data_IF_892382656959
#
_entry.id   IF_892382656959
#
_cell.length_a   1.000
_cell.length_b   1.000
_cell.length_c   1.000
_cell.angle_alpha   90.00
_cell.angle_beta   90.00
_cell.angle_gamma   90.00
#
_symmetry.space_group_name_H-M   'P 1'
#
loop_
_entity.id
_entity.type
_entity.pdbx_description
1 polymer ?
#
# COMPACT_ATOMS: atom_id res chain seq x y z
N UNK A 1 -2.97 42.79 0.62
CA UNK A 1 -2.02 42.07 -0.21
C UNK A 1 -1.88 41.00 1.50
N UNK A 2 -2.44 41.32 2.60
CA UNK A 2 -2.13 40.24 4.05
C UNK A 2 -3.26 39.22 3.60
N UNK A 3 -4.20 39.59 3.16
CA UNK A 3 -5.40 38.37 2.86
C UNK A 3 -4.72 37.19 2.26
N UNK A 4 -4.24 37.47 1.08
CA UNK A 4 -4.00 36.51 0.00
C UNK A 4 -2.57 36.13 0.13
N UNK A 5 -1.59 36.38 1.33
CA UNK A 5 -0.35 35.94 1.87
C UNK A 5 -1.11 34.65 2.68
N UNK A 6 -1.92 34.81 3.62
CA UNK A 6 -2.83 34.49 4.60
C UNK A 6 -3.32 32.85 4.06
N UNK A 7 -3.91 33.47 3.20
CA UNK A 7 -4.29 32.52 2.12
C UNK A 7 -3.70 31.39 1.72
N UNK A 8 -2.51 32.14 0.93
CA UNK A 8 -1.18 30.86 1.02
C UNK A 8 -0.50 29.87 1.70
N UNK A 9 -0.52 30.34 2.89
CA UNK A 9 -0.10 29.95 3.66
C UNK A 9 -0.93 28.94 4.33
N UNK A 10 -2.51 28.78 4.50
CA UNK A 10 -3.34 28.27 4.49
C UNK A 10 -3.14 27.00 3.66
N UNK A 11 -3.29 27.25 2.21
CA UNK A 11 -3.22 25.99 1.04
C UNK A 11 -1.41 25.52 1.42
N UNK A 12 -0.83 26.31 1.64
CA UNK A 12 0.61 25.86 1.82
C UNK A 12 0.44 24.44 3.25
N UNK A 13 -0.23 24.72 4.38
CA UNK A 13 -0.44 23.91 5.32
C UNK A 13 -1.21 23.12 4.56
N UNK A 14 -2.13 23.19 4.24
CA UNK A 14 -3.22 21.89 3.13
C UNK A 14 -2.32 21.31 2.46
N UNK A 15 -1.19 21.44 1.76
CA UNK A 15 -0.52 20.54 0.54
C UNK A 15 -1.01 20.93 -0.78
N UNK A 16 -1.84 22.25 -0.82
CA UNK A 16 -2.35 22.55 -2.04
C UNK A 16 -1.04 23.37 -2.94
N UNK A 17 -0.74 24.07 -2.06
CA UNK A 17 0.25 24.69 -2.92
C UNK A 17 1.99 24.67 -1.92
N UNK A 18 2.70 24.76 -3.19
CA UNK A 18 4.28 24.64 -2.19
C UNK A 18 5.01 26.28 -2.92
N UNK A 19 5.25 27.04 -1.71
CA UNK A 19 6.00 27.95 -1.95
C UNK A 19 7.65 28.18 -1.64
N UNK A 20 8.05 28.54 -2.54
CA UNK A 20 9.39 28.66 -2.93
C UNK A 20 9.99 30.31 -2.63
N UNK A 21 11.20 30.19 -2.04
CA UNK A 21 11.78 31.74 -1.54
C UNK A 21 12.30 32.21 -2.88
N UNK A 22 11.52 33.49 -3.20
CA UNK A 22 12.22 34.04 -4.70
C UNK A 22 11.60 33.56 -5.75
N UNK A 23 11.58 32.24 -5.92
CA UNK A 23 10.56 31.72 -6.94
C UNK A 23 8.92 31.63 -7.11
N UNK A 24 8.19 31.95 -5.97
CA UNK A 24 6.74 32.00 -5.79
C UNK A 24 6.27 30.84 -5.42
N UNK A 25 4.78 30.92 -6.01
CA UNK A 25 3.93 29.87 -4.79
C UNK A 25 3.56 28.75 -6.85
N UNK A 26 3.66 27.64 -6.14
CA UNK A 26 3.22 26.74 -7.19
C UNK A 26 2.39 25.28 -6.64
N UNK A 27 1.38 25.11 -7.62
CA UNK A 27 -0.05 24.18 -6.84
C UNK A 27 0.96 22.51 -6.39
N UNK A 28 1.31 22.73 -5.50
CA UNK A 28 1.86 21.09 -4.92
C UNK A 28 1.16 20.06 -5.52
N UNK A 29 2.11 19.33 -5.85
CA UNK A 29 1.68 17.67 -6.67
C UNK A 29 2.25 16.55 -5.37
N UNK A 30 2.53 16.96 -4.25
CA UNK A 30 2.63 16.23 -2.97
C UNK A 30 1.48 16.15 -2.20
N UNK A 31 0.33 15.58 -2.75
CA UNK A 31 -0.82 14.85 -1.89
C UNK A 31 -0.94 14.01 -1.39
N UNK A 32 0.03 12.86 -1.60
CA UNK A 32 0.36 11.75 -0.90
C UNK A 32 1.27 12.51 0.49
N UNK A 33 1.88 12.79 0.95
CA UNK A 33 2.82 13.55 2.00
C UNK A 33 1.58 14.00 2.92
N UNK A 34 0.92 14.95 2.92
CA UNK A 34 0.29 15.58 3.05
C UNK A 34 -0.83 14.58 3.71
N UNK A 35 -1.47 13.18 2.99
CA UNK A 35 -1.97 12.59 3.78
C UNK A 35 -1.48 11.74 4.57
N UNK A 36 -0.53 10.97 4.46
CA UNK A 36 0.65 10.30 5.41
C UNK A 36 0.44 11.41 6.58
N UNK A 37 0.70 12.50 7.15
CA UNK A 37 0.71 13.93 7.74
C UNK A 37 -0.37 13.68 8.43
N UNK A 38 -1.63 13.64 8.00
CA UNK A 38 -2.86 13.57 8.71
C UNK A 38 -3.26 12.17 9.02
N UNK A 39 -2.89 11.25 8.63
CA UNK A 39 -3.36 9.70 8.66
C UNK A 39 -2.27 9.63 10.03
N UNK A 40 -0.97 9.78 10.50
CA UNK A 40 0.03 9.62 11.20
C UNK A 40 -0.53 10.51 12.43
N UNK A 41 -1.40 11.66 12.20
CA UNK A 41 -1.37 12.41 12.98
C UNK A 41 -3.12 11.86 13.70
N UNK A 42 -3.36 11.26 13.17
CA UNK A 42 -5.17 10.73 13.64
C UNK A 42 -4.63 9.71 14.61
N UNK A 43 -3.43 8.80 14.23
CA UNK A 43 -3.06 7.47 14.67
C UNK A 43 -2.37 7.70 15.84
N UNK A 44 -1.75 8.94 16.13
CA UNK A 44 -1.41 9.25 17.75
C UNK A 44 -2.31 9.61 18.16
N UNK A 45 -3.43 10.59 17.83
CA UNK A 45 -4.23 11.07 18.68
C UNK A 45 -5.65 10.31 18.90
N UNK A 46 -5.73 9.52 17.86
CA UNK A 46 -7.32 8.32 18.49
C UNK A 46 -6.79 7.44 18.56
N UNK A 47 -5.51 7.47 19.12
CA UNK A 47 -4.67 5.81 19.56
C UNK A 47 -5.32 4.52 18.96
N UNK A 48 -5.25 5.01 17.52
CA UNK A 48 -6.03 4.24 16.57
C UNK A 48 -5.03 2.75 16.37
N UNK A 49 -5.49 1.45 16.58
CA UNK A 49 -4.60 0.28 16.46
C UNK A 49 -4.58 -0.44 15.10
N UNK A 50 -3.54 -1.57 15.25
CA UNK A 50 -3.06 -2.26 13.83
C UNK A 50 -4.25 -2.59 13.62
N UNK A 51 -5.14 -3.00 13.75
CA UNK A 51 -6.39 -4.38 13.13
C UNK A 51 -7.23 -2.90 12.63
N UNK A 52 -7.18 -2.29 13.02
CA UNK A 52 -8.43 -0.50 12.72
C UNK A 52 -7.55 -0.07 11.05
N UNK A 53 -6.64 -0.08 10.92
CA UNK A 53 -5.67 0.12 9.68
C UNK A 53 -5.93 -0.95 8.79
N UNK A 54 -5.52 -1.84 9.60
CA UNK A 54 -5.48 -3.05 8.39
C UNK A 54 -6.66 -3.97 7.96
N UNK A 55 -8.10 -3.85 8.76
CA UNK A 55 -9.10 -3.38 8.16
C UNK A 55 -9.38 -2.95 7.09
N UNK A 56 -9.25 -1.50 7.03
CA UNK A 56 -9.60 -0.45 6.16
C UNK A 56 -8.43 -0.88 4.80
N UNK A 57 -6.73 -1.67 5.30
CA UNK A 57 -6.18 -1.83 3.76
C UNK A 57 -7.04 -3.10 3.46
N UNK A 58 -7.40 -4.06 3.94
CA UNK A 58 -8.06 -5.33 3.77
C UNK A 58 -9.06 -5.30 2.52
N UNK A 59 -9.91 -4.10 3.32
CA UNK A 59 -11.37 -3.45 2.11
C UNK A 59 -10.85 -3.46 0.54
N UNK A 60 -9.88 -2.38 0.81
CA UNK A 60 -9.00 -1.55 -0.28
C UNK A 60 -8.75 -2.30 -1.21
N UNK A 61 -7.36 -3.33 -1.02
CA UNK A 61 -7.24 -4.06 -1.21
C UNK A 61 -7.70 -5.66 -2.46
N UNK A 62 -8.99 -5.95 -1.67
CA UNK A 62 -10.12 -6.56 -1.60
C UNK A 62 -10.71 -6.26 -3.51
N UNK A 63 -11.25 -4.70 -3.63
CA UNK A 63 -10.99 -3.96 -4.04
C UNK A 63 -10.54 -4.05 -5.33
N UNK A 64 -9.36 -3.65 -5.03
CA UNK A 64 -7.96 -3.27 -6.13
C UNK A 64 -7.71 -4.21 -6.88
N UNK A 65 -8.43 -5.82 -6.40
CA UNK A 65 -7.59 -6.97 -6.76
C UNK A 65 -9.42 -7.71 -7.87
N UNK A 66 -10.46 -6.75 -7.26
CA UNK A 66 -11.25 -7.16 -8.13
C UNK A 66 -11.55 -6.55 -9.62
N UNK A 67 -11.09 -5.10 -9.44
CA UNK A 67 -10.45 -4.18 -10.21
C UNK A 67 -9.18 -4.91 -11.11
N UNK A 68 -8.64 -5.01 -10.84
CA UNK A 68 -7.20 -5.37 -11.48
C UNK A 68 -7.39 -6.58 -12.49
N UNK A 69 -8.33 -7.84 -11.77
CA UNK A 69 -8.73 -8.72 -12.38
C UNK A 69 -9.50 -8.04 -14.04
N UNK A 70 -10.06 -6.94 -13.73
CA UNK A 70 -11.08 -6.42 -15.10
C UNK A 70 -10.33 -5.84 -15.93
N UNK A 71 -9.05 -4.99 -15.27
CA UNK A 71 -8.21 -3.64 -16.06
C UNK A 71 -6.72 -4.38 -16.32
N UNK A 72 -6.04 -5.20 -15.61
CA UNK A 72 -4.97 -5.70 -15.54
C UNK A 72 -4.38 -5.75 -17.54
N UNK A 73 -3.50 -4.90 -17.83
CA UNK A 73 -2.42 -5.30 -19.00
C UNK A 73 -1.65 -6.55 -18.66
N UNK A 74 -1.07 -7.32 -19.96
CA UNK A 74 -0.26 -7.92 -19.92
C UNK A 74 1.27 -7.55 -19.39
N UNK A 75 1.53 -6.06 -20.02
CA UNK A 75 2.67 -6.03 -18.83
C UNK A 75 2.32 -5.32 -17.10
N UNK A 76 1.41 -5.56 -16.52
CA UNK A 76 1.25 -5.32 -15.18
C UNK A 76 1.63 -6.83 -14.70
N UNK A 77 1.00 -8.08 -15.69
CA UNK A 77 1.01 -9.34 -15.43
C UNK A 77 2.16 -9.73 -15.35
N UNK A 78 3.09 -9.46 -16.44
CA UNK A 78 4.69 -9.77 -16.37
C UNK A 78 5.55 -8.97 -15.12
N UNK A 79 5.14 -7.92 -14.52
CA UNK A 79 5.55 -7.49 -13.67
C UNK A 79 5.51 -7.91 -12.24
N UNK A 80 4.16 -8.34 -12.19
CA UNK A 80 3.81 -8.92 -11.15
C UNK A 80 4.68 -10.42 -10.85
N UNK A 81 4.66 -10.97 -11.94
CA UNK A 81 5.52 -12.19 -11.97
C UNK A 81 6.55 -12.18 -11.16
N UNK A 82 7.12 -11.59 -12.24
CA UNK A 82 8.32 -10.65 -11.50
C UNK A 82 9.15 -10.41 -10.67
N UNK A 83 7.63 -9.60 -9.76
CA UNK A 83 7.93 -9.84 -8.01
C UNK A 83 8.08 -10.95 -7.46
N UNK A 84 6.94 -11.42 -7.73
CA UNK A 84 7.02 -13.30 -7.07
C UNK A 84 7.80 -13.93 -7.35
N UNK A 85 8.70 -13.88 -8.47
CA UNK A 85 9.50 -14.98 -8.57
C UNK A 85 11.06 -14.05 -7.63
N UNK A 86 11.42 -13.10 -7.22
CA UNK A 86 11.83 -12.44 -7.01
C UNK A 86 12.04 -12.51 -5.19
N UNK A 87 10.71 -12.25 -4.94
CA UNK A 87 10.53 -12.84 -3.91
C UNK A 87 10.30 -14.52 -2.87
N UNK A 88 10.04 -15.05 -4.01
CA UNK A 88 10.81 -16.94 -4.12
C UNK A 88 11.69 -16.76 -4.06
N UNK A 89 13.28 -16.03 -4.53
CA UNK A 89 14.49 -16.01 -4.75
C UNK A 89 15.27 -15.55 -3.67
N UNK A 90 14.44 -14.54 -3.07
CA UNK A 90 15.39 -13.87 -2.09
C UNK A 90 15.29 -14.61 -0.88
N UNK A 91 16.58 -14.55 -0.36
CA UNK A 91 17.02 -15.04 1.14
C UNK A 91 16.73 -13.92 2.22
N UNK A 92 16.81 -12.60 2.19
CA UNK A 92 16.88 -11.65 2.81
C UNK A 92 15.49 -11.42 3.37
N UNK A 93 15.08 -10.92 4.15
CA UNK A 93 14.01 -10.62 4.95
C UNK A 93 13.85 -9.29 4.42
N UNK A 94 14.58 -8.67 4.54
CA UNK A 94 14.44 -6.91 4.25
C UNK A 94 13.67 -6.86 2.41
N UNK A 95 14.53 -7.65 1.99
CA UNK A 95 14.25 -7.76 0.56
C UNK A 95 13.00 -8.57 0.12
N UNK A 96 12.31 -9.17 0.67
CA UNK A 96 11.04 -9.87 1.40
C UNK A 96 9.84 -9.14 1.28
N UNK A 97 10.30 -7.83 2.26
CA UNK A 97 9.41 -7.67 2.60
C UNK A 97 9.01 -6.87 1.58
N UNK A 98 10.41 -6.21 0.71
CA UNK A 98 10.29 -4.61 -0.36
C UNK A 98 9.33 -5.09 -1.64
N UNK A 99 9.45 -6.75 -1.73
CA UNK A 99 8.98 -7.23 -2.69
C UNK A 99 7.20 -7.72 -2.34
N UNK A 100 7.04 -8.53 -0.68
CA UNK A 100 5.66 -8.20 -0.78
C UNK A 100 4.96 -6.91 -1.19
N UNK A 101 5.17 -5.61 -0.79
CA UNK A 101 4.62 -4.49 -0.62
C UNK A 101 4.37 -4.21 -2.13
N UNK A 102 5.73 -4.70 -2.98
CA UNK A 102 5.60 -3.83 -4.40
C UNK A 102 4.63 -5.06 -5.31
N UNK A 103 4.13 -6.56 -4.74
CA UNK A 103 2.66 -6.97 -5.27
C UNK A 103 2.03 -6.04 -4.99
N UNK A 104 1.44 -6.31 -3.46
CA UNK A 104 0.40 -5.35 -2.91
C UNK A 104 -0.23 -4.17 -4.08
N UNK A 105 1.23 -3.13 -4.50
CA UNK A 105 1.32 -2.09 -4.89
C UNK A 105 1.03 -2.10 -6.35
N UNK A 106 1.52 -3.31 -6.97
CA UNK A 106 1.43 -3.54 -8.34
C UNK A 106 -0.21 -3.88 -9.04
N UNK A 107 -0.98 -4.78 -7.93
CA UNK A 107 -2.51 -5.26 -7.81
C UNK A 107 -3.26 -3.97 -7.82
N UNK A 108 -2.71 -2.81 -7.04
CA UNK A 108 -3.26 -1.63 -6.70
C UNK A 108 -3.33 -0.82 -7.45
N UNK A 109 -2.39 -1.00 -8.71
CA UNK A 109 -1.59 0.21 -9.75
C UNK A 109 -2.52 -0.43 -10.80
N UNK A 110 -2.48 -2.17 -10.84
CA UNK A 110 -3.03 -2.37 -12.27
C UNK A 110 -5.19 -2.26 -12.23
N UNK A 111 -5.39 -2.06 -10.92
CA UNK A 111 -6.85 -1.92 -11.14
C UNK A 111 -7.30 -0.97 -11.37
N UNK A 112 -6.33 0.10 -12.06
CA UNK A 112 -6.69 1.66 -12.60
C UNK A 112 -7.52 3.16 -11.44
N UNK A 113 -7.22 2.47 -10.29
CA UNK A 113 -8.46 3.13 -9.82
C UNK A 113 -7.25 4.34 -8.80
N UNK A 114 -6.44 5.79 -9.53
CA UNK A 114 -5.93 6.05 -8.65
C UNK A 114 -5.68 6.80 -7.61
N UNK A 115 -7.17 6.68 -6.56
CA UNK A 115 -7.83 7.02 -5.44
C UNK A 115 -6.95 5.63 -4.33
N UNK A 116 -7.27 4.50 -4.80
CA UNK A 116 -7.11 3.32 -4.50
C UNK A 116 -5.60 3.23 -4.11
N UNK A 117 -4.56 3.14 -4.71
CA UNK A 117 -3.46 3.46 -5.35
C UNK A 117 -3.25 4.34 -4.39
N UNK A 118 -3.34 5.78 -4.29
CA UNK A 118 -3.18 6.61 -2.98
C UNK A 118 -3.30 6.63 -1.98
N UNK A 119 -4.40 6.13 -1.36
CA UNK A 119 -4.62 5.51 0.09
C UNK A 119 -3.65 4.52 0.36
N UNK A 120 -3.94 3.41 -0.60
CA UNK A 120 -3.04 2.06 0.11
C UNK A 120 -1.73 2.10 0.06
N UNK A 121 -1.02 3.55 -0.55
CA UNK A 121 0.30 3.98 -0.50
C UNK A 121 0.56 4.83 0.73
N UNK A 122 -0.45 5.59 0.70
CA UNK A 122 -0.58 6.36 2.45
C UNK A 122 -0.44 5.33 3.50
N UNK A 123 -1.74 4.85 3.61
CA UNK A 123 -1.82 3.30 5.00
C UNK A 123 -0.07 3.05 5.15
N UNK A 124 0.00 1.89 4.13
CA UNK A 124 1.78 1.54 4.28
C UNK A 124 2.92 1.95 4.12
N UNK A 125 2.88 3.92 3.97
CA UNK A 125 3.78 4.58 5.13
C UNK A 125 3.73 4.84 6.65
N UNK A 126 2.06 4.88 6.64
CA UNK A 126 1.72 5.38 8.34
C UNK A 126 2.00 3.65 8.94
N UNK A 127 1.71 2.26 8.30
CA UNK A 127 2.12 1.52 8.34
C UNK A 127 3.66 1.10 8.81
N UNK A 128 4.29 1.70 8.03
CA UNK A 128 6.19 1.62 8.09
C UNK A 128 6.53 2.16 9.60
N UNK A 129 5.98 4.01 9.38
CA UNK A 129 6.35 4.36 10.68
C UNK A 129 5.74 3.49 11.70
N UNK A 130 4.67 3.24 11.85
CA UNK A 130 4.73 2.75 13.57
C UNK A 130 4.31 1.32 13.87
N UNK A 131 4.79 0.38 12.86
CA UNK A 131 4.39 -1.13 13.37
C UNK A 131 5.87 -1.75 12.80
N UNK A 132 7.15 -1.05 12.64
CA UNK A 132 8.24 -1.53 11.79
C UNK A 132 8.64 -2.82 13.40
N UNK A 133 8.21 -2.77 14.10
CA UNK A 133 8.43 -4.04 15.45
C UNK A 133 7.61 -5.19 14.90
N UNK A 134 6.69 -4.80 14.56
CA UNK A 134 5.19 -5.76 14.79
C UNK A 134 5.87 -6.65 13.48
N UNK A 135 5.68 -6.39 12.28
CA UNK A 135 6.54 -6.44 10.45
C UNK A 135 7.68 -7.37 11.33
N UNK A 136 8.52 -7.56 12.26
CA UNK A 136 10.07 -8.06 12.42
C UNK A 136 9.48 -8.81 13.35
N UNK A 137 8.50 -9.36 14.01
CA UNK A 137 8.28 -10.56 14.91
C UNK A 137 7.13 -11.61 13.77
N UNK A 138 6.69 -10.99 12.83
CA UNK A 138 5.68 -11.57 12.03
C UNK A 138 6.77 -13.01 10.97
N UNK A 139 8.06 -11.90 10.76
CA UNK A 139 9.22 -12.65 10.12
C UNK A 139 9.73 -13.44 10.56
N UNK A 140 9.54 -13.80 11.75
CA UNK A 140 10.43 -14.59 12.46
C UNK A 140 10.44 -15.69 12.30
N UNK A 141 9.22 -16.67 11.95
CA UNK A 141 8.76 -17.50 11.90
C UNK A 141 9.17 -18.21 10.15
N UNK A 142 10.14 -19.37 9.99
CA UNK A 142 10.29 -19.91 8.83
C UNK A 142 9.09 -20.53 8.06
N UNK A 143 7.89 -20.76 9.02
CA UNK A 143 6.69 -21.72 8.33
C UNK A 143 5.76 -20.59 7.85
N UNK A 144 5.88 -19.76 8.38
CA UNK A 144 5.40 -18.53 7.78
C UNK A 144 5.28 -18.38 6.50
N UNK A 145 6.69 -18.09 6.28
CA UNK A 145 7.37 -17.50 5.10
C UNK A 145 6.67 -18.51 4.11
N UNK A 146 7.46 -19.62 3.97
CA UNK A 146 6.54 -20.46 2.86
C UNK A 146 5.23 -20.17 2.48
N UNK A 147 4.41 -19.86 3.48
CA UNK A 147 3.01 -19.89 3.35
C UNK A 147 2.75 -18.40 2.59
N UNK A 148 3.15 -17.41 3.43
CA UNK A 148 3.15 -16.24 2.83
C UNK A 148 3.77 -16.06 1.39
N UNK A 149 4.58 -17.06 0.74
CA UNK A 149 4.82 -17.03 -0.71
C UNK A 149 3.98 -17.65 -1.55
N UNK A 150 3.75 -18.73 -0.88
CA UNK A 150 2.53 -19.81 -1.63
C UNK A 150 1.37 -18.78 -2.03
N UNK A 151 1.06 -17.60 -1.00
CA UNK A 151 -0.31 -17.39 -1.29
C UNK A 151 -0.11 -16.14 -2.47
N UNK A 152 1.33 -16.09 -2.25
CA UNK A 152 1.42 -14.50 -3.34
C UNK A 152 1.05 -15.21 -4.87
N UNK A 153 1.59 -16.34 -4.83
CA UNK A 153 1.80 -17.23 -6.11
C UNK A 153 0.06 -17.44 -6.61
N UNK A 154 -0.38 -17.66 -5.59
CA UNK A 154 -2.16 -17.85 -6.17
C UNK A 154 -2.33 -16.60 -6.13
N UNK A 155 -1.95 -15.60 -5.71
CA UNK A 155 -2.80 -14.10 -5.53
C UNK A 155 -2.64 -14.12 -7.55
N UNK A 156 -1.68 -13.92 -7.78
CA UNK A 156 -0.75 -13.76 -8.95
C UNK A 156 -1.35 -14.75 -10.50
N UNK A 157 -1.84 -16.44 -9.74
CA UNK A 157 -1.81 -17.09 -10.72
C UNK A 157 -3.64 -16.70 -10.67
N UNK A 158 -4.13 -16.58 -9.98
CA UNK A 158 -6.22 -16.32 -10.39
C UNK A 158 -5.65 -14.69 -10.62
N UNK A 159 -5.24 -13.97 -10.64
CA UNK A 159 -5.54 -12.44 -11.63
C UNK A 159 -4.60 -12.91 -13.23
N UNK A 160 -3.82 -13.51 -13.38
CA UNK A 160 -3.70 -14.54 -14.88
C UNK A 160 -5.25 -15.38 -15.28
N UNK A 161 -5.60 -15.81 -14.69
CA UNK A 161 -6.75 -17.04 -14.67
C UNK A 161 -8.26 -15.89 -14.98
N UNK A 162 -7.69 -14.72 -14.50
CA UNK A 162 -9.33 -13.62 -14.32
C UNK A 162 -9.94 -14.43 -12.92
N UNK A 163 -9.72 -14.64 -12.48
CA UNK A 163 -10.32 -15.36 -11.35
C UNK A 163 -10.70 -14.74 -10.47
N UNK A 164 -11.76 -13.52 -10.52
CA UNK A 164 -11.84 -12.68 -8.98
C UNK A 164 -12.14 -13.53 -7.33
N UNK A 165 -12.94 -14.68 -7.65
CA UNK A 165 -13.50 -15.51 -6.43
C UNK A 165 -11.75 -16.21 -5.62
N UNK A 166 -11.37 -16.79 -6.61
CA UNK A 166 -10.41 -17.61 -5.67
C UNK A 166 -9.05 -16.79 -5.37
N UNK A 167 -8.76 -15.68 -6.09
CA UNK A 167 -7.76 -14.66 -6.10
C UNK A 167 -8.25 -14.11 -4.55
N UNK A 168 -9.39 -13.32 -4.45
CA UNK A 168 -9.87 -12.59 -3.31
C UNK A 168 -9.78 -13.58 -2.28
N UNK A 169 -10.26 -15.07 -2.41
CA UNK A 169 -9.71 -16.05 -1.22
C UNK A 169 -8.07 -15.99 -1.22
N UNK A 170 -7.57 -16.11 -1.85
CA UNK A 170 -6.01 -15.82 -1.40
C UNK A 170 -5.49 -14.88 -1.17
N UNK A 171 -6.23 -13.86 -1.14
CA UNK A 171 -5.76 -12.48 -0.83
C UNK A 171 -6.19 -12.13 0.90
N UNK A 172 -7.47 -12.79 1.08
CA UNK A 172 -8.00 -12.80 2.41
C UNK A 172 -7.36 -13.70 3.46
N UNK A 173 -6.56 -15.18 2.56
CA UNK A 173 -5.70 -16.16 3.51
C UNK A 173 -4.42 -15.60 3.79
N UNK A 174 -3.65 -14.66 2.77
CA UNK A 174 -2.36 -14.11 2.87
C UNK A 174 -2.73 -13.12 4.09
N UNK A 175 -3.77 -12.45 4.70
CA UNK A 175 -3.88 -11.42 5.52
C UNK A 175 -4.37 -11.90 6.66
N UNK A 176 -4.97 -12.93 6.68
CA UNK A 176 -5.79 -14.07 8.06
C UNK A 176 -4.23 -14.31 8.47
N UNK A 177 -2.94 -14.80 7.66
CA UNK A 177 -1.86 -15.07 7.93
C UNK A 177 -0.82 -14.22 9.10
N UNK A 178 -1.62 -13.01 8.73
CA UNK A 178 -0.70 -11.80 9.43
C UNK A 178 -1.21 -11.51 10.64
N UNK A 179 -2.50 -11.39 10.59
CA UNK A 179 -3.57 -10.95 11.76
C UNK A 179 -3.19 -12.05 12.55
N UNK A 180 -3.12 -13.17 12.80
CA UNK A 180 -2.96 -14.50 13.71
C UNK A 180 -2.11 -14.27 14.51
N UNK A 181 -1.78 -13.07 14.95
CA UNK A 181 -0.01 -13.02 15.65
C UNK A 181 -0.25 -12.32 17.35
#
# INVERSE_FOLDING_TARGET
RNSVREALKILTVMGVVSSRQGAGNYISGNFKGYMVDALSMMFMLDKLDYDQINQIRIGLEMQAYALAVKNAETKDIIELQEYVNALDQSTDNDEKTMYDKKIHYAIAKASGNVLIVNILDALSEVMDIFIFEMRREILRTEKRKGMLQEAHKQIVECLLKRDVVNGQKALMKHFDMIDNI
#
